data_IF_510450439281
#
_entry.id   IF_510450439281
#
_cell.length_a   1.000
_cell.length_b   1.000
_cell.length_c   1.000
_cell.angle_alpha   90.00
_cell.angle_beta   90.00
_cell.angle_gamma   90.00
#
_symmetry.space_group_name_H-M   'P 1'
#
loop_
_entity.id
_entity.type
_entity.pdbx_description
1 polymer ?
#
# COMPACT_ATOMS: atom_id res chain seq x y z
N UNK A 1 -20.46 48.24 72.15
CA UNK A 1 -19.43 48.85 71.14
C UNK A 1 -18.11 47.35 71.07
N UNK A 2 -17.95 46.19 70.70
CA UNK A 2 -16.89 45.41 70.39
C UNK A 2 -16.47 45.40 69.16
N UNK A 3 -14.82 46.14 68.82
CA UNK A 3 -14.04 46.04 67.59
C UNK A 3 -13.71 44.65 68.09
N UNK A 4 -14.16 43.63 66.85
CA UNK A 4 -13.61 42.55 66.42
C UNK A 4 -12.32 42.67 65.70
N UNK A 5 -11.06 42.51 65.96
CA UNK A 5 -9.60 42.48 65.29
C UNK A 5 -9.54 41.05 64.56
N UNK A 6 -9.82 41.53 63.11
CA UNK A 6 -9.72 40.03 62.12
C UNK A 6 -8.26 40.19 62.32
N UNK A 7 -7.04 38.88 62.78
CA UNK A 7 -6.05 38.74 62.52
C UNK A 7 -5.97 37.43 61.31
N UNK A 8 -5.42 38.65 59.98
CA UNK A 8 -4.72 38.20 58.48
C UNK A 8 -3.94 37.36 58.76
N UNK A 9 -3.72 36.00 59.25
CA UNK A 9 -3.05 34.74 58.60
C UNK A 9 -2.11 35.05 57.36
N UNK A 10 -0.68 35.23 57.20
CA UNK A 10 0.02 35.23 55.95
C UNK A 10 0.10 33.86 55.60
N UNK A 11 -0.12 33.69 54.23
CA UNK A 11 0.21 32.79 53.20
C UNK A 11 1.56 31.85 53.53
N UNK A 12 1.93 30.71 53.05
CA UNK A 12 3.20 30.81 52.79
C UNK A 12 4.10 30.71 51.44
N UNK A 13 4.46 31.69 51.35
CA UNK A 13 4.95 32.00 50.15
C UNK A 13 5.90 30.52 49.75
N UNK A 14 5.79 29.73 48.86
CA UNK A 14 5.68 28.78 48.17
C UNK A 14 7.03 28.86 47.10
N UNK A 15 8.06 28.76 47.60
CA UNK A 15 9.33 28.81 46.85
C UNK A 15 9.13 27.52 45.60
N UNK A 16 9.07 28.36 44.80
CA UNK A 16 8.87 27.53 43.12
C UNK A 16 10.48 27.89 42.98
N UNK A 17 11.21 26.39 43.40
CA UNK A 17 12.57 26.00 43.08
C UNK A 17 12.26 26.03 41.24
N UNK A 18 13.10 27.12 40.53
CA UNK A 18 13.15 26.97 39.35
C UNK A 18 14.35 25.54 39.30
N UNK A 19 13.45 24.37 39.02
CA UNK A 19 14.43 22.88 38.22
C UNK A 19 14.45 23.57 36.77
N UNK A 20 16.00 24.15 36.87
CA UNK A 20 16.65 24.19 36.13
C UNK A 20 17.21 22.88 35.48
N UNK A 21 16.19 21.94 34.61
CA UNK A 21 16.67 20.65 34.07
C UNK A 21 17.87 21.66 33.33
N UNK A 22 19.07 21.34 33.46
CA UNK A 22 20.32 20.57 32.98
C UNK A 22 19.81 19.95 31.69
N UNK A 23 19.81 20.68 30.59
CA UNK A 23 19.54 20.07 29.41
C UNK A 23 20.68 19.45 28.88
N UNK A 24 21.93 18.40 29.24
CA UNK A 24 22.58 17.73 29.11
C UNK A 24 23.16 18.58 28.02
N UNK A 25 24.78 18.51 27.42
CA UNK A 25 25.44 19.47 26.52
C UNK A 25 25.33 18.63 25.49
N UNK A 26 24.51 19.82 24.36
CA UNK A 26 24.55 18.67 22.81
C UNK A 26 25.85 18.71 22.30
N UNK A 27 26.68 17.82 22.83
CA UNK A 27 28.09 17.69 21.91
C UNK A 27 27.36 16.34 21.75
N UNK A 28 26.44 16.00 20.93
CA UNK A 28 26.20 14.62 20.01
C UNK A 28 26.94 15.17 18.50
N UNK A 29 28.10 14.62 18.25
CA UNK A 29 28.21 14.66 16.65
C UNK A 29 28.00 14.50 15.96
N UNK A 30 27.23 15.26 14.89
CA UNK A 30 26.63 15.19 13.37
C UNK A 30 26.38 13.59 12.76
N UNK A 31 27.46 13.11 12.96
CA UNK A 31 27.67 11.89 11.95
C UNK A 31 26.74 10.55 13.16
N UNK A 32 26.72 10.48 14.40
CA UNK A 32 25.46 9.46 14.97
C UNK A 32 24.15 10.30 14.89
N UNK A 33 23.96 11.44 14.41
CA UNK A 33 22.52 11.38 14.07
C UNK A 33 22.45 10.69 12.93
N UNK A 34 23.32 10.84 11.83
CA UNK A 34 22.96 10.32 10.17
C UNK A 34 22.50 8.99 10.21
N UNK A 35 23.83 8.27 11.03
CA UNK A 35 23.80 7.00 11.34
C UNK A 35 22.54 6.54 12.00
N UNK A 36 21.71 6.82 12.99
CA UNK A 36 20.92 6.75 13.79
C UNK A 36 19.41 6.57 12.46
N UNK A 37 19.64 7.83 11.79
CA UNK A 37 18.55 7.80 10.63
C UNK A 37 18.69 7.02 9.55
N UNK A 38 19.89 6.89 9.15
CA UNK A 38 19.99 5.88 7.90
C UNK A 38 19.40 4.07 8.27
N UNK A 39 19.77 3.41 9.89
CA UNK A 39 19.43 2.67 10.77
C UNK A 39 18.20 2.44 10.63
N UNK A 40 17.53 3.68 11.11
CA UNK A 40 16.00 3.94 10.75
C UNK A 40 14.86 3.89 10.18
N UNK A 41 15.91 4.57 8.71
CA UNK A 41 15.55 4.54 7.31
C UNK A 41 15.32 3.03 6.70
N UNK A 42 16.33 2.12 7.05
CA UNK A 42 16.31 0.91 6.58
C UNK A 42 15.37 -0.11 7.06
N UNK A 43 15.04 0.44 8.68
CA UNK A 43 13.80 -0.48 9.14
C UNK A 43 12.67 0.10 8.80
N UNK A 44 11.98 1.45 8.44
CA UNK A 44 11.58 1.56 7.90
C UNK A 44 10.95 1.35 6.25
N UNK A 45 11.66 0.88 5.67
CA UNK A 45 12.39 0.28 4.60
C UNK A 45 11.58 -0.62 4.04
N UNK A 46 12.23 -1.96 5.17
CA UNK A 46 11.61 -3.24 5.22
C UNK A 46 10.38 -3.17 5.70
N UNK A 47 9.57 -2.29 6.75
CA UNK A 47 8.37 -3.17 7.09
C UNK A 47 7.47 -2.68 5.93
N UNK A 48 7.63 -1.24 5.23
CA UNK A 48 6.76 -0.93 4.20
C UNK A 48 6.71 -1.43 2.89
N UNK A 49 8.24 -2.04 2.46
CA UNK A 49 8.37 -3.39 1.41
C UNK A 49 7.22 -4.49 1.64
N UNK A 50 8.05 -4.69 2.54
CA UNK A 50 7.02 -6.38 3.53
C UNK A 50 5.16 -6.01 3.39
N UNK A 51 4.65 -4.73 3.72
CA UNK A 51 3.03 -4.93 3.75
C UNK A 51 2.88 -4.35 2.64
N UNK A 52 3.30 -3.43 1.75
CA UNK A 52 3.38 -3.01 0.30
C UNK A 52 3.38 -4.85 -0.66
N UNK A 53 3.84 -5.52 -0.29
CA UNK A 53 4.24 -6.99 -1.02
C UNK A 53 2.87 -7.93 -0.50
N UNK A 54 2.93 -7.54 1.12
CA UNK A 54 1.54 -8.57 1.28
C UNK A 54 -0.17 -7.96 0.72
N UNK A 55 0.07 -6.45 0.74
CA UNK A 55 -0.91 -5.99 0.18
C UNK A 55 -1.23 -6.20 -1.77
N UNK A 56 0.15 -6.06 -1.76
CA UNK A 56 -0.35 -6.55 -3.72
C UNK A 56 -0.44 -7.85 -3.70
N UNK A 57 0.07 -8.81 -3.22
CA UNK A 57 -0.34 -10.26 -3.33
C UNK A 57 -1.84 -10.78 -2.76
N UNK A 58 -2.46 -10.13 -1.59
CA UNK A 58 -3.54 -10.45 -1.28
C UNK A 58 -4.71 -9.71 -2.33
N UNK A 59 -4.11 -8.21 -2.34
CA UNK A 59 -5.18 -7.78 -3.90
C UNK A 59 -5.19 -8.52 -5.37
N UNK A 60 -3.83 -9.57 -5.58
CA UNK A 60 -3.96 -9.85 -6.82
C UNK A 60 -4.60 -11.24 -6.36
N UNK A 61 -4.46 -12.00 -5.72
CA UNK A 61 -4.92 -13.28 -5.32
C UNK A 61 -7.01 -12.83 -5.49
N UNK A 62 -7.36 -12.01 -4.60
CA UNK A 62 -8.68 -11.38 -4.71
C UNK A 62 -8.86 -10.87 -5.98
N UNK A 63 -8.43 -9.89 -6.74
CA UNK A 63 -8.69 -9.82 -7.94
C UNK A 63 -8.49 -10.44 -9.20
N UNK A 64 -7.78 -11.67 -9.45
CA UNK A 64 -7.63 -12.61 -9.75
C UNK A 64 -8.70 -13.62 -9.86
N UNK A 65 -9.44 -13.53 -8.64
CA UNK A 65 -10.29 -14.69 -8.60
C UNK A 65 -11.74 -14.19 -9.31
N UNK A 66 -11.76 -12.56 -8.71
CA UNK A 66 -13.06 -11.97 -8.94
C UNK A 66 -12.96 -11.73 -10.57
N UNK A 67 -11.80 -11.25 -10.96
CA UNK A 67 -11.94 -10.89 -12.66
C UNK A 67 -11.90 -11.90 -13.22
N UNK A 68 -11.48 -13.63 -12.67
CA UNK A 68 -11.46 -14.62 -13.65
C UNK A 68 -13.39 -15.49 -14.05
N UNK A 69 -13.69 -14.97 -12.48
CA UNK A 69 -15.18 -15.46 -12.36
C UNK A 69 -15.97 -14.15 -13.61
N UNK A 70 -15.96 -13.63 -13.05
CA UNK A 70 -16.64 -12.66 -13.69
C UNK A 70 -16.24 -12.24 -15.86
N UNK A 71 -15.31 -12.69 -15.73
CA UNK A 71 -14.57 -12.10 -17.54
C UNK A 71 -14.97 -13.88 -18.18
N UNK A 72 -15.00 -14.94 -17.44
CA UNK A 72 -15.25 -16.64 -17.66
C UNK A 72 -16.85 -16.33 -17.88
N UNK A 73 -17.91 -16.44 -16.73
CA UNK A 73 -19.06 -16.78 -17.35
C UNK A 73 -19.91 -15.33 -17.83
N UNK A 74 -18.89 -13.90 -18.13
CA UNK A 74 -19.51 -13.12 -18.88
C UNK A 74 -21.48 -12.70 -18.47
N UNK A 75 -21.87 -11.88 -19.38
CA UNK A 75 -23.57 -12.17 -19.10
C UNK A 75 -24.10 -11.47 -18.18
N UNK A 76 -25.03 -12.01 -17.34
CA UNK A 76 -25.55 -11.39 -16.44
C UNK A 76 -24.50 -11.22 -15.11
N UNK A 77 -23.85 -12.64 -14.77
CA UNK A 77 -22.54 -12.58 -13.57
C UNK A 77 -21.98 -11.34 -13.74
N UNK A 78 -21.19 -11.09 -15.22
CA UNK A 78 -20.40 -9.97 -15.33
C UNK A 78 -20.87 -8.86 -15.00
N UNK A 79 -21.88 -8.37 -15.38
CA UNK A 79 -23.24 -6.88 -15.12
C UNK A 79 -23.35 -6.95 -14.08
N UNK A 80 -23.91 -7.82 -13.07
CA UNK A 80 -24.20 -7.93 -12.29
C UNK A 80 -22.65 -7.45 -10.79
N UNK A 81 -22.09 -8.46 -11.35
CA UNK A 81 -20.54 -7.74 -10.27
C UNK A 81 -19.67 -6.68 -10.61
N UNK A 82 -19.97 -6.16 -11.63
CA UNK A 82 -19.57 -5.10 -12.12
C UNK A 82 -20.14 -3.80 -11.73
N UNK A 83 -21.43 -4.18 -12.05
CA UNK A 83 -22.52 -2.45 -10.67
C UNK A 83 -21.85 -2.83 -9.40
N UNK A 84 -21.48 -4.23 -8.50
CA UNK A 84 -20.88 -4.35 -7.29
C UNK A 84 -20.02 -3.50 -7.10
N UNK A 85 -18.91 -4.08 -7.92
CA UNK A 85 -17.71 -2.67 -7.86
C UNK A 85 -17.80 -1.68 -8.09
N UNK A 86 -18.58 -1.31 -9.34
CA UNK A 86 -19.26 0.00 -8.81
C UNK A 86 -19.35 1.23 -8.05
N UNK A 87 -20.26 0.61 -7.82
CA UNK A 87 -20.89 1.00 -6.02
C UNK A 87 -19.70 0.82 -5.08
N UNK A 88 -19.15 -0.68 -4.92
CA UNK A 88 -18.20 -0.58 -3.73
C UNK A 88 -16.93 0.68 -4.24
N UNK A 89 -16.14 0.55 -5.22
CA UNK A 89 -15.56 1.65 -5.77
C UNK A 89 -15.75 3.29 -5.23
N UNK A 90 -17.59 3.67 -5.58
CA UNK A 90 -18.02 4.78 -6.02
C UNK A 90 -17.91 5.46 -3.81
N UNK A 91 -16.98 4.31 -3.14
CA UNK A 91 -16.28 4.83 -1.64
C UNK A 91 -15.16 5.52 -1.91
N UNK A 92 -15.44 6.58 -1.15
CA UNK A 92 -13.72 7.13 -1.37
C UNK A 92 -13.10 6.33 -0.37
N UNK A 93 -11.92 5.66 -0.58
CA UNK A 93 -10.48 4.78 0.42
C UNK A 93 -10.66 5.74 1.58
N UNK A 94 -9.96 6.61 1.13
CA UNK A 94 -9.39 8.06 1.88
C UNK A 94 -10.54 8.63 3.39
N UNK A 95 -11.74 8.63 2.44
CA UNK A 95 -12.58 9.03 4.09
C UNK A 95 -12.95 7.93 4.40
N UNK A 96 -12.86 6.92 4.51
CA UNK A 96 -13.19 5.65 5.32
C UNK A 96 -12.35 5.60 6.39
N UNK A 97 -10.96 5.61 5.80
CA UNK A 97 -9.62 5.82 6.53
C UNK A 97 -9.76 6.29 7.67
N UNK A 98 -10.33 7.81 7.26
CA UNK A 98 -10.45 9.11 7.77
C UNK A 98 -11.32 8.57 9.35
N UNK A 99 -12.89 7.86 8.58
CA UNK A 99 -13.68 8.07 9.29
C UNK A 99 -13.64 6.80 10.52
N UNK A 100 -13.07 6.05 9.56
CA UNK A 100 -12.58 4.51 10.81
C UNK A 100 -11.37 4.83 11.86
N UNK A 101 -10.19 5.77 11.29
CA UNK A 101 -9.29 5.92 12.34
C UNK A 101 -9.90 7.01 13.75
N UNK A 102 -11.01 7.54 13.50
CA UNK A 102 -11.54 8.08 14.38
C UNK A 102 -12.43 7.57 15.85
N UNK A 103 -12.77 6.02 15.30
CA UNK A 103 -13.62 5.12 15.83
C UNK A 103 -12.83 4.09 16.65
N UNK A 104 -11.91 3.60 15.76
CA UNK A 104 -11.20 2.58 15.72
C UNK A 104 -9.50 2.87 16.46
N UNK A 105 -8.44 2.90 17.40
CA UNK A 105 -7.53 3.21 17.05
C UNK A 105 -6.29 2.65 16.08
N UNK A 106 -6.16 4.12 15.03
CA UNK A 106 -4.94 3.23 14.37
C UNK A 106 -3.79 1.89 14.64
N UNK A 107 -4.26 0.94 13.51
CA UNK A 107 -3.53 -0.28 13.81
C UNK A 107 -2.70 -0.69 11.92
N UNK A 108 -1.70 -1.38 12.08
CA UNK A 108 -1.26 -2.40 10.51
C UNK A 108 -2.45 -3.02 10.47
N UNK A 109 -3.05 -3.61 11.43
CA UNK A 109 -4.18 -4.81 10.59
C UNK A 109 -5.56 -4.22 10.30
N UNK A 110 -5.48 -2.62 10.89
CA UNK A 110 -6.62 -2.19 10.56
C UNK A 110 -6.42 -1.43 8.84
N UNK A 111 -5.51 -0.81 8.60
CA UNK A 111 -5.14 -0.19 7.43
C UNK A 111 -4.73 -1.24 6.55
N UNK A 112 -3.89 -2.34 6.89
CA UNK A 112 -3.89 -3.40 5.85
C UNK A 112 -5.81 -4.24 4.92
N UNK A 113 -6.25 -4.23 6.34
CA UNK A 113 -7.67 -4.66 5.50
C UNK A 113 -8.70 -3.30 4.76
N UNK A 114 -8.58 -2.31 5.20
CA UNK A 114 -8.91 -1.03 4.49
C UNK A 114 -8.39 -1.53 2.88
N UNK A 115 -6.76 -1.16 2.91
CA UNK A 115 -6.03 -0.80 1.72
C UNK A 115 -6.57 -1.94 0.65
N UNK A 116 -6.91 -3.06 1.29
CA UNK A 116 -6.94 -4.70 1.08
C UNK A 116 -8.46 -4.96 0.38
N UNK A 117 -9.25 -4.20 1.04
CA UNK A 117 -10.90 -4.45 0.58
C UNK A 117 -10.76 -3.37 -0.50
N UNK A 118 -10.26 -2.45 -0.71
CA UNK A 118 -10.39 -1.49 -2.32
C UNK A 118 -8.99 -1.76 -3.03
N UNK A 119 -8.10 -2.21 -2.98
CA UNK A 119 -6.58 -2.65 -3.70
C UNK A 119 -6.81 -3.84 -4.68
N UNK A 120 -7.86 -4.77 -4.87
CA UNK A 120 -8.26 -5.59 -5.78
C UNK A 120 -8.99 -5.35 -6.73
N UNK A 121 -9.62 -4.36 -6.94
CA UNK A 121 -10.81 -3.68 -7.84
C UNK A 121 -9.86 -3.81 -9.45
N UNK A 122 -8.59 -2.86 -9.06
CA UNK A 122 -8.14 -2.44 -10.45
C UNK A 122 -7.57 -3.64 -11.13
N UNK A 123 -6.81 -4.61 -10.45
CA UNK A 123 -6.76 -5.99 -10.58
C UNK A 123 -7.66 -7.10 -11.49
N UNK A 124 -8.70 -7.03 -10.55
CA UNK A 124 -9.84 -7.51 -11.36
C UNK A 124 -10.66 -7.52 -12.66
N UNK A 125 -10.37 -6.16 -12.84
CA UNK A 125 -10.88 -5.24 -14.10
C UNK A 125 -9.75 -5.77 -15.56
N UNK A 126 -8.60 -5.93 -15.04
CA UNK A 126 -7.59 -6.45 -16.21
C UNK A 126 -7.83 -8.05 -16.41
N UNK A 127 -8.00 -8.86 -14.96
CA UNK A 127 -8.46 -10.09 -15.02
C UNK A 127 -9.21 -10.41 -15.74
N UNK A 128 -10.30 -9.73 -15.82
CA UNK A 128 -11.47 -9.91 -16.41
C UNK A 128 -11.83 -9.14 -17.93
N UNK A 129 -10.83 -8.58 -18.42
CA UNK A 129 -10.82 -8.29 -19.63
C UNK A 129 -10.07 -9.34 -20.33
N UNK A 130 -9.26 -9.84 -19.70
CA UNK A 130 -7.81 -11.02 -20.91
C UNK A 130 -9.16 -12.48 -20.51
N UNK A 131 -9.76 -12.62 -19.86
CA UNK A 131 -10.64 -13.97 -19.34
C UNK A 131 -11.74 -13.44 -20.67
N UNK A 132 -12.55 -12.69 -20.94
CA UNK A 132 -13.20 -12.14 -21.75
C UNK A 132 -12.82 -12.21 -23.01
N UNK A 133 -11.15 -11.61 -23.68
CA UNK A 133 -10.75 -11.81 -24.76
C UNK A 133 -10.66 -13.69 -24.88
N UNK A 134 -9.91 -14.10 -23.82
CA UNK A 134 -9.63 -15.65 -24.37
C UNK A 134 -10.49 -16.68 -24.21
N UNK A 135 -11.74 -16.42 -23.57
CA UNK A 135 -12.68 -17.43 -23.91
C UNK A 135 -13.37 -17.44 -25.15
N UNK A 136 -13.32 -16.51 -25.52
CA UNK A 136 -13.54 -16.72 -27.42
C UNK A 136 -12.82 -17.28 -28.29
N UNK A 137 -11.74 -17.60 -28.18
CA UNK A 137 -10.31 -18.34 -28.86
C UNK A 137 -10.57 -19.41 -29.22
N UNK A 138 -10.39 -20.37 -29.81
CA UNK A 138 -10.23 -21.44 -30.94
C UNK A 138 -9.84 -22.78 -29.64
N UNK A 139 -8.79 -22.28 -29.21
CA UNK A 139 -8.56 -23.81 -28.30
C UNK A 139 -9.83 -24.00 -26.79
N UNK A 140 -10.03 -22.64 -26.27
CA UNK A 140 -11.39 -22.83 -25.31
C UNK A 140 -12.44 -23.57 -26.23
N UNK A 141 -12.94 -23.17 -27.29
CA UNK A 141 -13.47 -23.94 -28.32
C UNK A 141 -13.19 -25.82 -28.25
N UNK A 142 -12.56 -25.53 -28.66
CA UNK A 142 -11.99 -27.43 -29.12
C UNK A 142 -11.71 -27.46 -27.65
N UNK A 143 -11.65 -27.61 -26.64
CA UNK A 143 -11.37 -27.60 -25.20
C UNK A 143 -13.33 -27.82 -24.94
N UNK A 144 -14.01 -27.18 -24.97
CA UNK A 144 -15.32 -27.49 -24.84
C UNK A 144 -15.75 -28.80 -25.59
N UNK A 145 -15.19 -28.39 -27.14
CA UNK A 145 -15.93 -29.53 -28.10
C UNK A 145 -15.67 -31.13 -27.48
N UNK A 146 -14.61 -31.29 -26.57
CA UNK A 146 -13.49 -32.22 -25.86
C UNK A 146 -14.37 -32.73 -24.28
N UNK A 147 -15.86 -31.95 -23.98
CA UNK A 147 -16.30 -32.30 -22.74
C UNK A 147 -15.46 -31.21 -21.50
N UNK A 148 -14.57 -31.04 -21.72
CA UNK A 148 -13.64 -30.85 -20.45
C UNK A 148 -14.88 -29.23 -19.77
N UNK A 149 -15.04 -29.73 -18.17
CA UNK A 149 -15.38 -28.72 -17.61
C UNK A 149 -14.93 -27.46 -17.21
N UNK A 150 -15.93 -26.32 -16.84
CA UNK A 150 -15.74 -25.14 -16.72
C UNK A 150 -14.53 -24.95 -16.06
N UNK A 151 -14.29 -25.36 -14.68
CA UNK A 151 -13.24 -25.13 -13.76
C UNK A 151 -11.81 -25.48 -14.44
N UNK A 152 -12.14 -26.54 -15.29
CA UNK A 152 -10.66 -27.63 -16.11
C UNK A 152 -10.23 -26.26 -17.11
N UNK A 153 -11.00 -25.45 -17.69
CA UNK A 153 -11.02 -24.48 -19.03
C UNK A 153 -10.44 -23.50 -18.20
N UNK A 154 -11.49 -22.98 -17.44
CA UNK A 154 -10.44 -21.59 -16.74
C UNK A 154 -9.10 -21.66 -16.10
N UNK A 155 -8.91 -23.03 -15.34
CA UNK A 155 -7.44 -22.69 -14.39
C UNK A 155 -6.48 -23.51 -15.49
N UNK A 156 -6.95 -24.29 -16.22
CA UNK A 156 -5.43 -25.14 -16.99
C UNK A 156 -5.50 -24.38 -18.62
N UNK A 157 -6.18 -23.66 -19.11
CA UNK A 157 -6.09 -23.24 -20.25
C UNK A 157 -6.11 -21.55 -20.41
N UNK A 158 -7.20 -20.69 -19.95
CA UNK A 158 -7.29 -19.87 -19.46
C UNK A 158 -6.24 -18.73 -18.56
N UNK A 159 -6.41 -19.19 -17.46
CA UNK A 159 -5.77 -18.72 -16.43
C UNK A 159 -4.04 -18.34 -16.48
N UNK A 160 -3.54 -19.82 -16.62
CA UNK A 160 -2.47 -19.40 -17.47
C UNK A 160 -1.54 -18.41 -18.26
N UNK A 161 -2.22 -18.37 -19.30
CA UNK A 161 -2.07 -17.08 -20.47
C UNK A 161 -2.32 -15.76 -19.61
N UNK A 162 -4.01 -15.65 -18.87
CA UNK A 162 -4.26 -14.72 -18.21
C UNK A 162 -3.35 -14.04 -16.85
N UNK A 163 -2.19 -14.94 -16.41
CA UNK A 163 -1.34 -14.34 -15.49
C UNK A 163 -0.30 -13.12 -16.45
N UNK A 164 -0.24 -13.50 -17.35
CA UNK A 164 1.21 -12.43 -17.97
C UNK A 164 0.90 -11.01 -17.53
N UNK A 165 -0.34 -10.42 -18.39
CA UNK A 165 -0.88 -9.40 -17.72
C UNK A 165 -0.80 -9.14 -16.61
N UNK A 166 -1.13 -9.77 -15.52
CA UNK A 166 -1.49 -10.04 -13.86
C UNK A 166 0.30 -9.45 -13.65
N UNK A 167 1.55 -10.39 -13.67
CA UNK A 167 2.78 -10.71 -13.17
C UNK A 167 2.99 -9.34 -13.60
N UNK A 168 3.28 -8.65 -14.96
CA UNK A 168 3.88 -7.34 -15.61
C UNK A 168 3.25 -6.75 -14.83
N UNK A 169 2.04 -6.44 -13.97
CA UNK A 169 1.33 -5.32 -13.30
C UNK A 169 1.75 -5.53 -12.14
N UNK A 170 2.43 -6.08 -11.15
CA UNK A 170 2.74 -6.29 -9.78
C UNK A 170 3.60 -5.30 -9.16
N UNK A 171 4.58 -4.96 -10.08
CA UNK A 171 5.68 -3.98 -9.39
C UNK A 171 5.18 -2.34 -9.52
N UNK A 172 3.99 -2.10 -10.10
CA UNK A 172 3.48 -0.95 -10.58
C UNK A 172 2.55 -0.78 -9.52
N UNK A 173 2.09 -1.60 -9.16
CA UNK A 173 0.78 -1.97 -8.17
C UNK A 173 1.67 -1.70 -6.68
N UNK A 174 2.39 -2.43 -6.05
CA UNK A 174 3.81 -2.55 -5.28
C UNK A 174 4.13 -1.11 -4.84
N UNK A 175 4.40 -0.28 -6.03
CA UNK A 175 4.19 1.14 -6.14
C UNK A 175 3.44 2.10 -5.33
N UNK A 176 3.03 1.55 -5.96
CA UNK A 176 1.39 2.42 -6.00
C UNK A 176 1.10 2.33 -4.29
N UNK A 177 1.05 1.06 -3.52
CA UNK A 177 0.66 0.06 -2.23
C UNK A 177 1.74 1.25 -1.61
N UNK A 178 3.12 1.00 -1.98
CA UNK A 178 4.60 1.75 -1.12
C UNK A 178 3.88 3.03 -0.92
N UNK A 179 3.52 4.03 -1.87
CA UNK A 179 2.95 5.30 -1.67
C UNK A 179 2.09 5.63 -0.96
N UNK A 180 1.18 4.64 -0.98
CA UNK A 180 -0.37 4.86 -0.71
C UNK A 180 0.18 4.72 1.19
N UNK A 181 0.93 3.70 1.48
CA UNK A 181 1.32 3.33 2.82
C UNK A 181 2.28 5.04 3.65
N UNK A 182 3.05 5.32 2.89
CA UNK A 182 3.97 6.18 3.18
C UNK A 182 3.29 7.65 2.79
N UNK A 183 1.99 8.46 2.25
CA UNK A 183 1.73 9.19 2.63
C UNK A 183 0.26 8.94 3.82
N UNK A 184 0.04 7.65 4.20
CA UNK A 184 -0.82 8.00 5.19
C UNK A 184 -0.12 7.71 6.70
N UNK A 185 0.97 7.52 6.45
CA UNK A 185 2.00 7.32 7.55
C UNK A 185 2.05 8.62 7.87
N UNK A 186 2.62 9.43 7.15
CA UNK A 186 3.26 11.09 6.92
C UNK A 186 1.61 11.96 7.41
N UNK A 187 0.52 11.36 7.04
CA UNK A 187 -0.96 11.96 7.79
C UNK A 187 -0.80 11.46 9.22
N UNK A 188 -0.34 10.51 9.60
CA UNK A 188 -0.22 10.15 11.35
C UNK A 188 -1.46 9.20 11.27
N UNK A 189 -2.04 8.67 10.18
CA UNK A 189 -3.36 7.58 10.37
C UNK A 189 -2.10 6.08 9.92
N UNK A 190 -1.15 6.03 9.55
CA UNK A 190 -0.39 4.97 9.06
C UNK A 190 -0.04 4.00 10.46
N UNK A 191 1.33 3.42 10.65
CA UNK A 191 1.58 2.51 11.59
C UNK A 191 2.22 3.09 13.13
N UNK A 192 1.58 2.79 14.32
CA UNK A 192 1.92 3.75 15.38
C UNK A 192 2.89 3.62 15.71
N UNK A 193 3.92 4.70 16.52
CA UNK A 193 4.99 4.59 17.08
C UNK A 193 5.15 3.37 18.12
N UNK A 194 6.07 2.61 17.84
CA UNK A 194 7.08 3.34 17.73
C UNK A 194 8.11 2.38 16.76
N UNK A 195 7.05 1.64 15.97
CA UNK A 195 7.69 1.25 14.91
C UNK A 195 7.89 2.20 13.33
N UNK A 196 9.66 2.25 13.58
CA UNK A 196 9.77 2.85 12.15
C UNK A 196 9.00 3.01 10.89
N UNK A 197 8.70 3.91 10.39
CA UNK A 197 8.02 4.01 8.95
C UNK A 197 8.73 4.79 8.28
N UNK A 198 8.90 5.10 6.75
CA UNK A 198 9.25 6.04 5.61
C UNK A 198 8.34 7.15 5.56
N UNK A 199 7.18 6.84 6.09
CA UNK A 199 6.31 8.20 6.04
C UNK A 199 6.58 8.95 7.66
N UNK A 200 6.41 8.13 8.65
CA UNK A 200 7.14 8.84 9.94
C UNK A 200 8.41 9.84 9.61
N UNK A 201 9.53 9.09 8.90
CA UNK A 201 10.58 9.80 8.70
C UNK A 201 10.47 10.84 8.06
N UNK A 202 9.52 11.10 7.36
CA UNK A 202 8.76 12.42 6.50
C UNK A 202 8.39 13.38 7.27
N UNK A 203 7.67 12.81 8.07
CA UNK A 203 6.87 13.34 9.41
C UNK A 203 7.34 14.29 10.36
N UNK A 204 8.60 13.82 10.79
CA UNK A 204 9.74 13.59 11.69
C UNK A 204 11.04 14.85 11.03
N UNK A 205 10.96 14.71 9.93
CA UNK A 205 12.10 15.97 8.98
C UNK A 205 11.05 16.76 8.46
N UNK A 206 9.72 17.00 8.94
CA UNK A 206 8.86 18.19 8.13
C UNK A 206 8.95 19.04 9.59
N UNK A 207 8.72 18.45 10.90
CA UNK A 207 8.82 18.86 12.22
C UNK A 207 9.86 19.25 12.40
N UNK A 208 11.03 18.89 11.96
CA UNK A 208 12.57 19.67 12.51
C UNK A 208 12.99 19.99 11.19
N UNK A 209 12.94 21.04 10.40
CA UNK A 209 13.84 21.68 9.46
C UNK A 209 15.02 21.89 9.62
N UNK A 210 15.76 22.06 10.64
CA UNK A 210 17.32 22.04 10.97
C UNK A 210 17.49 20.97 10.65
N UNK A 211 17.06 19.90 10.67
CA UNK A 211 17.58 18.31 10.46
C UNK A 211 17.13 17.82 8.77
N UNK A 212 17.28 18.59 7.78
CA UNK A 212 16.85 18.27 6.04
C UNK A 212 17.22 16.94 6.34
N UNK A 213 18.26 16.14 6.60
CA UNK A 213 19.06 15.06 6.23
C UNK A 213 17.89 14.34 6.19
N UNK A 214 16.94 14.01 7.44
CA UNK A 214 16.03 12.78 7.65
C UNK A 214 14.90 12.95 6.84
N UNK A 215 14.01 13.88 6.10
CA UNK A 215 13.70 13.79 5.12
C UNK A 215 14.35 13.67 3.85
N UNK A 216 15.44 14.29 3.55
CA UNK A 216 16.25 13.33 1.81
C UNK A 216 16.75 12.08 2.39
N UNK A 217 16.89 11.65 3.11
CA UNK A 217 17.11 10.11 3.43
C UNK A 217 15.77 9.47 2.89
N UNK A 218 14.74 9.34 4.03
CA UNK A 218 13.29 9.10 3.45
C UNK A 218 13.09 8.93 2.12
N UNK A 219 13.31 10.42 1.14
CA UNK A 219 12.80 10.60 -0.25
C UNK A 219 13.58 10.02 -1.15
N UNK A 220 14.88 9.76 -0.56
CA UNK A 220 15.76 9.33 -1.76
C UNK A 220 16.00 7.84 -1.38
N UNK A 221 15.13 7.29 -0.47
CA UNK A 221 15.06 6.09 -0.16
C UNK A 221 13.64 5.41 -0.96
N UNK A 222 12.46 6.22 -1.00
CA UNK A 222 11.57 5.92 -1.97
C UNK A 222 11.81 6.57 -2.99
N UNK A 223 12.23 7.03 -3.45
CA UNK A 223 12.15 7.26 -4.97
C UNK A 223 13.51 6.30 -5.92
N UNK A 224 14.28 6.06 -5.24
CA UNK A 224 15.50 4.85 -5.82
C UNK A 224 14.20 3.27 -5.39
N UNK A 225 13.23 3.25 -4.79
CA UNK A 225 12.62 2.04 -4.92
C UNK A 225 11.75 2.27 -5.66
N UNK A 226 10.87 3.19 -6.28
CA UNK A 226 10.05 3.45 -7.15
C UNK A 226 10.51 3.36 -8.21
N UNK A 227 11.53 3.80 -8.58
CA UNK A 227 12.49 3.60 -9.95
C UNK A 227 12.88 2.08 -9.96
N UNK A 228 13.13 1.64 -9.10
CA UNK A 228 13.79 0.18 -8.99
C UNK A 228 12.77 -0.98 -9.89
N UNK A 229 11.18 -0.52 -8.77
CA UNK A 229 10.03 -1.56 -9.19
C UNK A 229 9.87 -0.97 -10.40
N UNK A 230 9.57 0.58 -10.93
CA UNK A 230 9.51 1.10 -12.33
C UNK A 230 10.23 -0.01 -13.37
N UNK A 231 11.56 -0.20 -13.32
CA UNK A 231 12.62 -0.44 -14.33
C UNK A 231 12.06 -2.24 -14.19
N UNK A 232 11.55 -3.26 -13.10
CA UNK A 232 11.57 -4.32 -12.92
C UNK A 232 10.03 -4.33 -13.79
N UNK A 233 9.58 -3.58 -13.62
CA UNK A 233 7.94 -3.60 -14.00
C UNK A 233 7.79 -3.90 -16.06
N UNK A 234 9.25 -2.39 -16.37
CA UNK A 234 8.81 -2.23 -17.89
C UNK A 234 9.82 -3.40 -18.04
N UNK A 235 10.96 -4.00 -17.49
CA UNK A 235 11.61 -4.86 -18.27
C UNK A 235 10.88 -6.43 -18.02
N UNK A 236 9.70 -6.35 -17.31
CA UNK A 236 8.63 -7.77 -17.02
C UNK A 236 8.07 -7.58 -18.23
N UNK A 237 7.21 -6.41 -18.61
CA UNK A 237 6.37 -6.15 -19.68
C UNK A 237 7.10 -6.29 -21.57
N UNK A 238 8.41 -6.26 -21.39
CA UNK A 238 9.29 -6.11 -22.27
C UNK A 238 9.71 -7.44 -23.04
N UNK A 239 9.78 -8.52 -21.86
CA UNK A 239 9.89 -10.01 -21.94
C UNK A 239 8.79 -10.58 -22.30
N UNK A 240 7.74 -10.42 -21.38
CA UNK A 240 6.68 -11.01 -22.02
C UNK A 240 5.64 -10.41 -23.13
N UNK A 241 6.20 -9.13 -24.13
CA UNK A 241 5.90 -8.97 -25.19
C UNK A 241 6.67 -9.42 -26.33
N UNK A 242 7.50 -9.46 -26.07
CA UNK A 242 8.18 -10.57 -27.17
C UNK A 242 8.55 -11.63 -27.08
N UNK A 243 7.75 -12.39 -26.12
CA UNK A 243 7.03 -13.80 -26.46
C UNK A 243 6.09 -13.83 -26.87
N UNK A 244 4.93 -13.04 -27.33
CA UNK A 244 3.96 -13.09 -27.79
C UNK A 244 4.23 -12.34 -29.27
N UNK A 245 5.07 -11.94 -29.53
CA UNK A 245 5.31 -11.82 -31.41
C UNK A 245 6.18 -13.12 -31.86
N UNK A 246 6.91 -13.59 -30.97
CA UNK A 246 7.34 -14.84 -31.16
C UNK A 246 7.01 -15.80 -31.42
N UNK A 247 5.46 -15.89 -30.68
CA UNK A 247 4.62 -17.03 -30.41
C UNK A 247 4.24 -16.92 -31.74
N UNK A 248 3.40 -15.49 -32.75
CA UNK A 248 2.75 -15.35 -33.73
C UNK A 248 3.50 -15.92 -35.10
N UNK A 249 4.90 -15.25 -35.16
CA UNK A 249 5.83 -15.64 -36.23
C UNK A 249 5.88 -17.35 -36.72
N UNK A 250 6.03 -17.47 -35.26
CA UNK A 250 6.13 -19.38 -35.72
C UNK A 250 4.55 -20.48 -36.24
N UNK A 251 3.38 -19.73 -36.20
CA UNK A 251 2.49 -20.27 -36.66
C UNK A 251 2.44 -20.28 -38.06
N UNK A 252 2.76 -19.36 -38.34
CA UNK A 252 2.79 -18.75 -40.18
C UNK A 252 3.36 -19.65 -41.08
N UNK A 253 4.24 -20.28 -40.46
CA UNK A 253 4.96 -21.56 -41.40
C UNK A 253 4.41 -22.87 -41.21
#
# INVERSE_FOLDING_TARGET
MRRTTIATTPSPITRRGRFRRRLPPRTGSAPTHSAATCSRALYGFRSSILFAAALTLSGALVGVLAGAVLGYHAGRVDLVGQRLIEIWNALPDLYLLIILSSIFEPSLPLLFALLAAFGWITLSDYVRGEFLRQRSLDYVRAARTLGLSDWQIMRRHILPNSLTPVITYLPFRMSAAIVALTSLDFLGMGVPPPAPSLGELLAEGKAHLDAWWISATAIGVLVVTLLLLTFIGDALREVFAQREQAGVGAGDL
#
